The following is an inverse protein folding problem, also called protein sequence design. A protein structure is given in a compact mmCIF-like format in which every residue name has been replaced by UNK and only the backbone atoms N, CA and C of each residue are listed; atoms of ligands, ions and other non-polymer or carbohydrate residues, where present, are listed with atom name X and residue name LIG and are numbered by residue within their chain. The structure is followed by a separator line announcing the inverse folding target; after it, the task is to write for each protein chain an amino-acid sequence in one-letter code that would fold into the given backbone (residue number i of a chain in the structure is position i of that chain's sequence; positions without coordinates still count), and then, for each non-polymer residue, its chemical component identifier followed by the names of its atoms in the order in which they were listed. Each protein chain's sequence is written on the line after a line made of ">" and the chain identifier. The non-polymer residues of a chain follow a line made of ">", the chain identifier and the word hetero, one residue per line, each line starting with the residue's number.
data_IF_871979317675
#
_entry.id   IF_871979317675
#
_cell.length_a   1.000
_cell.length_b   1.000
_cell.length_c   1.000
_cell.angle_alpha   90.00
_cell.angle_beta   90.00
_cell.angle_gamma   90.00
#
_symmetry.space_group_name_H-M   'P 1'
#
loop_
_entity.id
_entity.type
_entity.pdbx_description
1 polymer ?
#
# COMPACT_ATOMS: atom_id res chain seq x y z
N UNK A 1 -3.92 7.86 -16.09
CA UNK A 1 -2.48 7.90 -16.22
C UNK A 1 -1.96 6.81 -17.63
N UNK A 2 -1.29 7.08 -18.74
CA UNK A 2 -1.18 6.44 -20.22
C UNK A 2 0.58 6.05 -19.87
N UNK A 3 0.60 5.25 -21.09
CA UNK A 3 1.71 4.45 -21.49
C UNK A 3 2.01 3.18 -20.91
N UNK A 4 3.25 2.14 -20.49
CA UNK A 4 3.46 0.69 -20.19
C UNK A 4 4.84 1.15 -19.51
N UNK A 5 5.33 1.21 -17.84
CA UNK A 5 4.10 1.36 -17.40
C UNK A 5 3.09 2.75 -17.29
N UNK A 6 2.21 2.44 -16.83
CA UNK A 6 1.33 3.80 -16.70
C UNK A 6 2.07 5.13 -16.03
N UNK A 7 2.03 5.76 -16.55
CA UNK A 7 3.01 7.32 -16.19
C UNK A 7 1.90 8.88 -15.98
N UNK A 8 1.97 9.32 -15.58
CA UNK A 8 1.28 10.78 -15.22
C UNK A 8 2.32 12.19 -15.02
N UNK A 9 2.37 12.75 -16.23
CA UNK A 9 3.40 14.09 -15.68
C UNK A 9 4.89 13.46 -15.65
N UNK A 10 5.52 12.23 -15.79
CA UNK A 10 6.92 11.71 -15.41
C UNK A 10 7.02 11.33 -14.50
N UNK A 11 5.90 10.73 -13.16
CA UNK A 11 5.60 10.16 -12.28
C UNK A 11 4.36 8.98 -12.53
N UNK A 12 5.38 7.74 -11.82
CA UNK A 12 4.88 6.27 -11.89
C UNK A 12 3.54 6.53 -11.45
N UNK A 13 2.41 6.08 -12.16
CA UNK A 13 0.73 5.63 -11.16
C UNK A 13 1.21 4.36 -10.28
N UNK A 14 0.28 3.99 -9.69
CA UNK A 14 -0.29 2.98 -8.84
C UNK A 14 -1.83 2.80 -8.86
N UNK A 15 -2.45 1.67 -8.95
CA UNK A 15 -3.64 1.73 -8.56
C UNK A 15 -3.91 1.61 -6.99
N UNK A 16 -5.07 1.66 -6.57
CA UNK A 16 -5.51 1.70 -4.95
C UNK A 16 -6.42 0.85 -5.05
N UNK A 17 -6.72 0.15 -3.93
CA UNK A 17 -7.89 -0.50 -3.38
C UNK A 17 -8.19 -0.39 -1.69
N UNK A 18 -9.24 -0.46 -1.03
CA UNK A 18 -9.35 -0.76 0.06
C UNK A 18 -9.17 -2.23 1.27
N UNK A 19 -8.73 -2.52 1.92
CA UNK A 19 -9.34 -3.87 2.79
C UNK A 19 -8.87 -3.06 4.37
N UNK A 20 -9.41 -4.11 5.14
CA UNK A 20 -9.51 -4.22 6.40
C UNK A 20 -9.95 -5.84 7.03
N UNK A 21 -8.46 -6.11 7.46
CA UNK A 21 -8.47 -7.96 7.68
C UNK A 21 -8.59 -8.09 8.99
N UNK A 22 -7.83 -6.92 9.60
CA UNK A 22 -7.41 -6.59 11.11
C UNK A 22 -6.53 -7.53 12.09
N UNK A 23 -5.51 -7.88 10.58
CA UNK A 23 -4.06 -9.47 11.10
C UNK A 23 -3.15 -8.51 11.26
N UNK A 24 -2.05 -8.53 11.88
CA UNK A 24 -0.94 -8.22 12.61
C UNK A 24 -0.19 -7.25 10.94
N UNK A 25 -0.24 -8.19 9.93
CA UNK A 25 0.86 -7.81 8.44
C UNK A 25 1.66 -8.16 9.14
N UNK A 26 2.40 -8.38 7.46
CA UNK A 26 3.56 -8.81 7.12
C UNK A 26 4.85 -7.89 7.66
N UNK A 27 5.06 -6.95 7.84
CA UNK A 27 5.98 -6.25 9.09
C UNK A 27 5.82 -6.31 9.99
N UNK A 28 5.34 -7.15 10.74
CA UNK A 28 4.58 -7.40 12.21
C UNK A 28 4.04 -6.31 12.98
N UNK A 29 3.08 -5.46 12.68
CA UNK A 29 2.79 -4.16 13.54
C UNK A 29 1.83 -4.66 13.93
N UNK A 30 2.03 -5.35 15.08
CA UNK A 30 1.00 -6.16 16.17
C UNK A 30 2.28 -6.55 17.79
N UNK A 31 1.34 -7.23 18.63
CA UNK A 31 1.76 -7.78 18.97
C UNK A 31 2.43 -9.10 19.20
N UNK A 32 3.34 -9.51 19.51
CA UNK A 32 4.65 -10.36 19.29
C UNK A 32 3.57 -11.94 18.80
N UNK A 33 2.72 -12.38 20.07
CA UNK A 33 1.93 -13.00 20.42
C UNK A 33 0.81 -13.34 19.77
N UNK A 34 0.31 -12.35 18.95
CA UNK A 34 -1.09 -12.39 18.44
C UNK A 34 -0.92 -11.76 16.96
N UNK A 35 -1.88 -12.52 16.13
CA UNK A 35 -2.47 -11.98 14.83
C UNK A 35 -3.45 -10.62 15.38
N UNK A 36 -3.40 -9.76 15.42
CA UNK A 36 -3.65 -8.82 15.42
C UNK A 36 -2.61 -7.48 15.77
N UNK A 37 -3.11 -6.52 14.83
CA UNK A 37 -2.85 -5.23 14.35
C UNK A 37 -2.77 -4.40 15.98
N UNK A 38 -1.82 -3.29 15.92
CA UNK A 38 -1.88 -2.09 16.66
C UNK A 38 -2.69 -1.17 16.15
N UNK A 39 -3.64 -0.56 17.13
CA UNK A 39 -4.73 0.57 17.11
C UNK A 39 -4.03 1.08 16.15
N UNK A 40 -2.54 1.81 16.05
CA UNK A 40 -2.62 2.95 15.51
C UNK A 40 -1.85 2.71 14.09
N UNK A 41 -1.85 0.84 13.38
CA UNK A 41 -1.56 0.64 12.22
C UNK A 41 -3.29 0.46 11.56
N UNK A 42 -4.19 -0.23 12.52
CA UNK A 42 -5.59 0.51 12.11
C UNK A 42 -5.96 1.56 11.81
N UNK A 43 -6.00 2.92 12.78
CA UNK A 43 -6.26 4.06 12.01
C UNK A 43 -5.79 5.51 11.72
N UNK A 44 -4.22 4.53 11.03
CA UNK A 44 -3.32 5.29 10.32
C UNK A 44 -3.52 5.54 8.52
N UNK A 45 -2.79 6.08 7.94
CA UNK A 45 -2.47 5.40 6.79
C UNK A 45 -1.56 4.67 6.59
N UNK A 46 -1.81 3.49 6.09
CA UNK A 46 -0.35 1.92 6.30
C UNK A 46 -1.22 1.95 4.78
N UNK A 47 -0.39 0.97 4.06
CA UNK A 47 -1.08 -0.02 3.09
C UNK A 47 0.25 -1.05 3.02
N UNK A 48 -0.78 -2.38 2.58
CA UNK A 48 -0.35 -4.11 2.05
C UNK A 48 0.13 -3.19 0.44
N UNK A 49 1.30 -3.81 0.05
CA UNK A 49 1.70 -3.26 -1.57
C UNK A 49 1.77 -4.54 -1.73
N UNK A 50 1.92 -4.61 -3.08
CA UNK A 50 1.96 -6.05 -4.19
C UNK A 50 3.15 -6.65 -3.89
N UNK A 51 3.28 -7.76 -4.22
CA UNK A 51 4.57 -8.95 -3.88
C UNK A 51 5.79 -8.54 -4.06
N UNK A 52 6.19 -8.26 -5.49
CA UNK A 52 6.97 -7.63 -5.83
C UNK A 52 7.83 -6.53 -5.63
N UNK A 53 6.76 -5.40 -4.57
CA UNK A 53 7.16 -4.24 -4.78
C UNK A 53 6.88 -4.18 -3.19
N UNK A 54 6.45 -4.92 -2.46
CA UNK A 54 7.12 -5.13 -1.10
C UNK A 54 8.53 -5.72 -0.86
N UNK A 55 9.46 -6.85 -1.64
CA UNK A 55 10.06 -7.50 -1.43
C UNK A 55 10.46 -8.18 -2.91
N UNK A 56 11.69 -7.40 -3.48
CA UNK A 56 11.99 -8.14 -4.97
C UNK A 56 11.87 -9.36 -4.94
N UNK A 57 13.05 -10.25 -3.84
CA UNK A 57 13.23 -11.46 -3.95
C UNK A 57 11.56 -12.36 -3.67
N UNK A 58 10.84 -11.63 -3.29
CA UNK A 58 9.09 -12.32 -3.00
C UNK A 58 8.94 -12.41 -1.61
N UNK A 59 9.74 -12.02 -0.39
CA UNK A 59 9.35 -12.40 0.51
C UNK A 59 8.33 -12.55 0.97
N UNK A 60 7.93 -12.83 1.88
CA UNK A 60 5.96 -12.93 2.54
C UNK A 60 5.77 -12.43 3.82
N UNK A 61 7.49 -11.75 4.74
CA UNK A 61 7.70 -11.83 5.74
C UNK A 61 8.82 -10.76 5.87
N UNK A 62 8.52 -9.33 6.94
CA UNK A 62 9.28 -8.45 6.91
C UNK A 62 10.52 -7.97 5.48
N UNK A 63 9.83 -7.85 4.61
CA UNK A 63 9.92 -7.93 3.22
C UNK A 63 10.55 -5.85 2.69
N UNK A 64 11.95 -5.67 1.83
CA UNK A 64 12.54 -4.99 2.03
C UNK A 64 11.84 -3.42 2.31
N UNK A 65 10.60 -3.36 2.19
CA UNK A 65 10.01 -2.07 1.87
C UNK A 65 8.83 -1.89 3.15
N UNK A 66 9.28 -2.79 3.98
CA UNK A 66 8.28 -2.74 5.69
C UNK A 66 9.07 -1.48 5.98
N UNK A 67 8.10 -0.33 6.33
CA UNK A 67 8.43 0.82 7.11
C UNK A 67 8.69 2.29 6.41
N UNK A 68 8.68 1.62 4.79
CA UNK A 68 9.13 2.60 3.91
C UNK A 68 7.51 3.51 3.92
N UNK A 69 7.84 4.77 3.35
CA UNK A 69 6.81 5.92 3.58
C UNK A 69 6.63 6.34 1.77
N UNK A 70 5.46 6.26 1.16
CA UNK A 70 5.38 6.95 0.42
C UNK A 70 3.74 7.71 0.00
N UNK A 71 4.05 8.98 -0.69
CA UNK A 71 3.32 9.73 -0.76
C UNK A 71 2.44 9.64 -2.33
N UNK A 72 1.00 9.61 -2.11
CA UNK A 72 0.17 9.01 -2.79
C UNK A 72 -0.86 10.31 -3.37
N UNK A 73 -0.26 10.42 -4.71
CA UNK A 73 -1.50 12.04 -4.98
C UNK A 73 -2.48 11.32 -6.18
N UNK A 74 -3.40 11.43 -6.17
CA UNK A 74 -4.62 11.38 -6.43
C UNK A 74 -4.32 12.11 -8.28
N UNK A 75 -4.56 11.25 -9.05
CA UNK A 75 -5.11 11.93 -10.37
C UNK A 75 -6.25 12.43 -10.94
N UNK A 76 -7.38 11.94 -10.22
CA UNK A 76 -8.65 12.50 -10.87
C UNK A 76 -9.11 11.20 -11.41
N UNK A 77 -7.98 9.90 -12.18
CA UNK A 77 -8.13 8.87 -12.69
C UNK A 77 -9.07 8.53 -11.67
N UNK A 78 -9.58 6.18 -12.36
CA UNK A 78 -10.08 5.47 -11.26
C UNK A 78 -10.02 4.75 -12.94
N UNK A 79 -10.16 3.17 -12.29
CA UNK A 79 -10.90 1.72 -13.16
C UNK A 79 -12.34 1.80 -13.16
N UNK A 80 -12.72 1.77 -14.46
CA UNK A 80 -14.11 1.55 -14.22
C UNK A 80 -15.02 0.03 -13.92
N UNK A 81 -15.61 0.81 -12.88
CA UNK A 81 -16.44 -0.24 -12.46
C UNK A 81 -16.18 -0.61 -11.07
N UNK A 82 -14.67 -0.58 -11.08
CA UNK A 82 -13.92 -0.69 -9.80
C UNK A 82 -13.13 0.39 -8.91
N UNK A 83 -14.13 1.69 -9.13
CA UNK A 83 -13.82 2.83 -7.82
C UNK A 83 -14.72 4.19 -8.62
N UNK A 84 -14.00 5.07 -8.49
CA UNK A 84 -15.05 6.29 -8.29
C UNK A 84 -13.92 7.64 -8.31
N UNK A 85 -14.18 8.93 -9.27
CA UNK A 85 -13.36 9.51 -9.07
C UNK A 85 -12.85 10.06 -7.58
N UNK A 86 -12.02 10.56 -7.54
CA UNK A 86 -11.89 10.95 -5.68
C UNK A 86 -12.31 12.33 -6.00
N UNK A 87 -13.41 12.28 -4.45
CA UNK A 87 -14.21 13.94 -4.03
C UNK A 87 -12.82 14.94 -3.76
N UNK A 88 -11.42 14.77 -3.13
CA UNK A 88 -10.63 14.92 -2.49
C UNK A 88 -9.17 14.43 -3.33
N UNK A 89 -8.65 15.55 -3.98
CA UNK A 89 -7.31 15.56 -4.47
C UNK A 89 -6.10 15.68 -3.65
N UNK A 90 -6.09 15.52 -1.97
CA UNK A 90 -5.21 16.17 -0.86
C UNK A 90 -4.31 14.43 -1.17
N UNK A 91 -2.84 14.57 -1.15
CA UNK A 91 -1.98 13.59 -1.26
C UNK A 91 -1.87 12.91 0.51
N UNK A 92 -1.78 11.97 0.53
CA UNK A 92 -1.38 11.31 1.71
C UNK A 92 -0.39 10.72 1.43
N UNK A 93 0.51 10.67 2.98
CA UNK A 93 1.57 9.66 3.44
C UNK A 93 1.41 8.42 3.69
N UNK A 94 1.58 7.05 3.17
CA UNK A 94 1.70 5.96 3.75
C UNK A 94 2.39 5.37 4.02
N UNK A 95 2.58 4.34 4.77
CA UNK A 95 3.42 3.71 5.47
C UNK A 95 3.51 2.47 5.03
N UNK A 96 4.32 1.71 4.36
CA UNK A 96 4.37 -0.16 4.25
C UNK A 96 4.19 -0.53 5.67
N UNK A 97 3.12 -1.47 6.00
CA UNK A 97 2.77 -2.25 6.58
C UNK A 97 2.53 -3.70 6.83
N UNK A 98 2.42 -4.10 5.76
CA UNK A 98 1.71 -5.55 5.05
C UNK A 98 2.02 -5.76 3.56
N UNK A 99 1.32 -7.28 3.94
CA UNK A 99 1.82 -7.33 1.57
C UNK A 99 0.20 -7.58 1.58
N UNK A 100 -0.20 -7.44 0.00
CA UNK A 100 -0.42 -7.75 -1.12
C UNK A 100 -0.44 -9.35 -2.10
N UNK A 101 -0.55 -10.20 -1.54
CA UNK A 101 0.01 -11.88 -2.29
C UNK A 101 -0.21 -11.59 -3.29
N UNK A 102 0.61 -12.27 -4.40
CA UNK A 102 -0.04 -12.90 -5.57
C UNK A 102 -1.04 -14.18 -5.46
N UNK A 103 -2.34 -13.88 -4.65
CA UNK A 103 -3.04 -15.01 -4.61
C UNK A 103 -4.73 -14.34 -4.40
N UNK A 104 -5.59 -15.15 -5.20
CA UNK A 104 -6.69 -15.57 -5.01
C UNK A 104 -7.26 -14.63 -4.08
N UNK A 105 -8.31 -13.17 -3.21
CA UNK A 105 -8.49 -12.20 -4.31
C UNK A 105 -7.59 -11.21 -4.84
N UNK A 106 -6.58 -11.40 -5.18
CA UNK A 106 -6.06 -10.35 -5.40
C UNK A 106 -5.02 -10.41 -6.54
N UNK A 107 -5.39 -11.10 -7.51
CA UNK A 107 -4.77 -11.50 -8.78
C UNK A 107 -4.87 -10.27 -9.61
N UNK A 108 -5.99 -9.54 -9.44
CA UNK A 108 -6.01 -8.40 -10.75
C UNK A 108 -4.80 -7.26 -10.42
N UNK A 109 -5.08 -7.30 -9.21
CA UNK A 109 -4.34 -5.96 -8.40
C UNK A 109 -3.21 -6.12 -8.12
N UNK A 110 -2.71 -7.38 -7.59
CA UNK A 110 -1.11 -7.73 -6.70
C UNK A 110 -0.92 -8.59 -7.74
N UNK A 111 -1.06 -9.48 -8.78
CA UNK A 111 -0.42 -10.28 -9.46
C UNK A 111 0.93 -10.18 -10.29
N UNK A 112 1.51 -9.27 -9.98
CA UNK A 112 2.87 -9.28 -10.73
C UNK A 112 4.15 -10.08 -9.83
N UNK A 113 4.25 -10.96 -10.98
CA UNK A 113 4.86 -12.36 -10.73
C UNK A 113 6.15 -11.92 -10.88
N UNK A 114 6.71 -10.99 -11.67
CA UNK A 114 8.22 -10.48 -11.42
C UNK A 114 8.69 -8.99 -11.87
N UNK A 115 9.63 -8.52 -11.42
CA UNK A 115 10.40 -7.18 -11.23
C UNK A 115 9.50 -6.91 -12.59
N UNK A 116 9.80 -5.00 -12.54
CA UNK A 116 8.96 -4.37 -13.69
C UNK A 116 7.57 -4.92 -14.35
N UNK A 117 7.03 -5.95 -13.87
CA UNK A 117 5.57 -6.14 -14.36
C UNK A 117 4.67 -5.22 -13.91
N UNK A 118 3.19 -5.58 -14.58
CA UNK A 118 2.12 -4.42 -14.65
C UNK A 118 1.04 -5.53 -13.98
N UNK A 119 0.26 -4.88 -13.12
CA UNK A 119 -0.96 -5.70 -12.92
C UNK A 119 -1.97 -6.09 -14.18
N UNK A 120 -2.99 -6.25 -13.78
CA UNK A 120 -4.39 -6.40 -15.39
C UNK A 120 -4.78 -5.44 -15.76
N UNK A 121 -4.72 -4.14 -14.89
CA UNK A 121 -5.04 -2.85 -15.42
C UNK A 121 -3.81 -1.53 -15.50
N UNK A 122 -2.37 -2.58 -15.49
CA UNK A 122 -1.10 -1.68 -16.28
C UNK A 122 -0.40 -0.69 -15.44
N UNK A 123 -0.48 -0.99 -14.29
CA UNK A 123 0.03 -0.47 -13.28
C UNK A 123 0.94 -1.49 -12.43
N UNK A 124 2.44 -0.77 -12.06
CA UNK A 124 3.67 -1.69 -11.56
C UNK A 124 3.46 -1.56 -10.18
N UNK A 125 2.69 -0.98 -9.80
CA UNK A 125 2.85 -0.90 -7.89
C UNK A 125 1.31 -0.84 -7.68
N UNK A 126 1.15 -1.81 -6.56
CA UNK A 126 -0.56 -1.39 -6.11
C UNK A 126 -0.63 -0.96 -4.78
N UNK A 127 -1.65 -0.40 -4.54
CA UNK A 127 -1.30 -0.05 -2.57
C UNK A 127 -2.68 -0.46 -1.97
N UNK A 128 -2.59 -1.58 -1.09
CA UNK A 128 -4.35 -1.59 -0.84
C UNK A 128 -3.99 -0.78 0.73
N UNK A 129 -5.14 -0.24 0.79
CA UNK A 129 -4.91 0.67 1.88
C UNK A 129 -5.75 0.50 2.90
N UNK A 130 -5.46 0.22 4.37
CA UNK A 130 -5.94 0.31 5.45
C UNK A 130 -7.03 1.25 5.14
N UNK A 131 -8.60 0.45 5.92
CA UNK A 131 -9.97 1.40 5.99
C UNK A 131 -10.15 0.96 6.75
N UNK A 132 -9.64 0.09 7.72
CA UNK A 132 -10.51 -0.16 9.04
C UNK A 132 -11.45 1.09 10.45
N UNK A 133 -10.51 2.13 9.81
CA UNK A 133 -11.33 3.23 10.91
C UNK A 133 -12.16 3.97 9.57
N UNK A 134 -12.37 4.36 8.59
CA UNK A 134 -12.89 4.50 7.35
C UNK A 134 -11.82 5.41 7.04
N UNK A 135 -10.59 5.51 7.45
CA UNK A 135 -9.95 7.04 7.05
C UNK A 135 -9.61 7.27 5.90
N UNK A 136 -9.79 5.98 4.64
CA UNK A 136 -9.55 6.27 3.11
C UNK A 136 -10.99 6.89 2.67
N UNK A 137 -11.49 6.21 2.90
CA UNK A 137 -12.93 6.55 2.31
C UNK A 137 -13.91 8.00 3.04
N UNK A 138 -13.20 8.26 4.08
CA UNK A 138 -14.01 9.19 4.51
C UNK A 138 -12.82 10.57 3.91
N UNK A 139 -12.05 10.45 3.54
CA UNK A 139 -11.28 11.26 1.94
C UNK A 139 -11.85 11.23 0.88
N UNK A 140 -12.88 10.59 0.53
CA UNK A 140 -13.67 10.85 -0.64
C UNK A 140 -12.72 9.92 -1.83
N UNK A 141 -11.89 8.35 -1.30
CA UNK A 141 -11.59 8.15 -1.71
C UNK A 141 -12.34 7.11 -1.84
N UNK A 142 -12.52 6.29 -3.55
CA UNK A 142 -13.04 5.30 -3.83
C UNK A 142 -12.30 5.06 -5.25
N UNK A 143 -11.31 3.43 -4.53
CA UNK A 143 -9.87 3.02 -5.36
C UNK A 143 -9.58 4.14 -6.41
N UNK A 144 -8.94 5.02 -6.00
CA UNK A 144 -8.37 6.28 -7.42
C UNK A 144 -7.00 5.78 -7.87
N UNK A 145 -7.15 5.98 -8.82
CA UNK A 145 -5.66 6.34 -9.91
C UNK A 145 -4.83 7.20 -8.66
N UNK A 146 -3.31 6.48 -8.65
CA UNK A 146 -2.49 7.97 -8.07
C UNK A 146 -1.46 7.67 -8.73
N UNK A 147 -0.22 8.51 -8.61
CA UNK A 147 0.80 8.82 -8.80
C UNK A 147 1.87 8.29 -7.33
N UNK A 148 2.70 7.87 -7.22
CA UNK A 148 3.66 7.91 -6.04
C UNK A 148 5.01 7.74 -6.11
N UNK A 149 5.48 8.62 -5.02
CA UNK A 149 7.00 8.66 -5.30
C UNK A 149 7.64 8.08 -3.25
N UNK A 150 8.61 7.65 -3.43
CA UNK A 150 8.93 7.81 -1.79
C UNK A 150 9.35 9.35 -1.20
N UNK A 151 8.86 8.85 0.07
CA UNK A 151 9.23 10.23 1.07
C UNK A 151 9.96 9.90 2.22
N UNK A 152 10.65 10.47 2.88
CA UNK A 152 10.67 10.17 4.02
C UNK A 152 9.25 10.62 5.03
N UNK A 153 9.57 9.22 6.32
CA UNK A 153 8.55 8.86 6.91
C UNK A 153 8.07 10.26 7.96
N UNK A 154 7.98 11.69 8.28
CA UNK A 154 8.51 12.51 9.20
C UNK A 154 9.21 11.52 10.90
N UNK A 155 8.35 12.53 11.82
CA UNK A 155 8.80 12.23 12.81
C UNK A 155 7.90 10.95 13.66
N UNK A 156 6.55 10.81 13.22
CA UNK A 156 5.91 9.80 13.53
C UNK A 156 5.79 8.30 13.32
N UNK A 157 5.80 8.30 11.82
CA UNK A 157 6.09 6.96 11.78
C UNK A 157 7.34 5.85 12.02
N UNK A 158 8.71 6.77 12.06
CA UNK A 158 9.25 5.80 12.68
C UNK A 158 9.11 5.30 14.01
N UNK A 159 8.69 6.54 14.78
CA UNK A 159 8.54 6.03 16.10
C UNK A 159 7.35 4.43 16.05
N UNK A 160 6.47 4.65 15.42
CA UNK A 160 5.50 3.97 15.18
C UNK A 160 6.53 2.23 15.01
N UNK A 161 7.28 2.63 13.88
CA UNK A 161 7.18 1.43 12.59
C UNK A 161 8.47 0.41 14.08
N UNK A 162 8.76 1.38 15.04
CA UNK A 162 9.92 0.58 15.58
C UNK A 162 9.10 -0.59 16.94
N UNK A 163 7.88 -0.24 17.13
CA UNK A 163 6.73 -0.79 17.61
C UNK A 163 6.68 -2.51 16.78
N UNK A 164 6.91 -2.46 15.39
CA UNK A 164 6.54 -3.80 14.75
C UNK A 164 8.11 -4.82 15.12
N UNK A 165 7.90 -5.62 14.44
CA UNK A 165 8.69 -7.21 15.01
C UNK A 165 9.64 -6.45 13.52
N UNK A 166 9.31 -6.61 12.32
CA UNK A 166 10.16 -6.02 11.43
C UNK A 166 10.75 -5.17 11.37
N UNK A 167 11.71 -3.89 12.20
CA UNK A 167 12.11 -2.93 12.77
C UNK A 167 13.72 -3.10 13.11
N UNK A 168 13.76 -4.50 13.88
CA UNK A 168 15.33 -4.55 14.64
C UNK A 168 16.22 -5.46 13.81
N UNK A 169 15.54 -5.79 12.46
CA UNK A 169 16.07 -6.56 11.80
C UNK A 169 17.09 -8.36 12.30
N UNK A 170 15.92 -8.68 13.20
CA UNK A 170 15.99 -10.09 14.17
C UNK A 170 15.09 -10.88 13.80
N UNK A 171 14.70 -11.56 12.79
CA UNK A 171 13.76 -12.67 12.43
C UNK A 171 14.09 -14.26 12.05
#
# INVERSE_FOLDING_TARGET
>A
CKGKPLMNNGRRCASTTVFHDGRKGACGCGPFWLDKQFFWNKDNYVAAVNQRFFDFDGKTWCGQRCGQCYELTPTGGFIENEGAPPTSMQPITVMITNLCPIEPPNLSWCGQNHYNQVNAHGYYAHFDLENGNQQITSLGWDNPEVTYRRVDCGMKWPKRYRECQCSTGYY
#
